data_IF_314944979490
#
_entry.id   IF_314944979490
#
_cell.length_a   1.000
_cell.length_b   1.000
_cell.length_c   1.000
_cell.angle_alpha   90.00
_cell.angle_beta   90.00
_cell.angle_gamma   90.00
#
_symmetry.space_group_name_H-M   'P 1'
#
loop_
_entity.id
_entity.type
_entity.pdbx_description
1 polymer ?
#
# COMPACT_ATOMS: atom_id res chain seq x y z
N UNK A 1 -37.98 36.44 34.84
CA UNK A 1 -38.08 36.10 33.17
C UNK A 1 -36.81 35.33 32.94
N UNK A 2 -37.38 34.24 32.52
CA UNK A 2 -36.08 33.62 32.30
C UNK A 2 -34.66 32.80 33.25
N UNK A 3 -34.20 31.91 33.53
CA UNK A 3 -34.98 30.19 32.96
C UNK A 3 -33.47 29.42 33.82
N UNK A 4 -34.33 28.10 34.52
CA UNK A 4 -33.33 27.07 34.97
C UNK A 4 -33.24 26.50 33.64
N UNK A 5 -31.79 25.85 33.73
CA UNK A 5 -31.19 24.50 32.74
C UNK A 5 -29.43 23.93 33.17
N UNK A 6 -29.21 23.59 34.09
CA UNK A 6 -28.00 22.58 34.48
C UNK A 6 -27.86 21.53 33.09
N UNK A 7 -26.55 21.47 32.14
CA UNK A 7 -26.20 20.75 31.66
C UNK A 7 -24.88 20.46 31.99
N UNK A 8 -24.43 20.01 32.60
CA UNK A 8 -22.78 19.54 33.57
C UNK A 8 -22.70 18.24 31.78
N UNK A 9 -20.96 19.01 31.29
CA UNK A 9 -20.52 18.04 29.73
C UNK A 9 -19.54 18.47 30.24
N UNK A 10 -18.84 16.94 30.40
CA UNK A 10 -17.29 17.04 30.74
C UNK A 10 -16.27 17.44 29.14
N UNK A 11 -14.92 18.17 30.03
CA UNK A 11 -13.76 18.63 29.31
C UNK A 11 -13.61 16.84 28.34
N UNK A 12 -13.87 16.96 27.22
CA UNK A 12 -13.31 15.61 26.32
C UNK A 12 -11.97 16.75 25.98
N UNK A 13 -10.66 15.21 25.62
CA UNK A 13 -9.54 15.58 25.39
C UNK A 13 -9.82 15.48 23.80
N UNK A 14 -10.56 16.05 23.04
CA UNK A 14 -10.71 16.42 21.55
C UNK A 14 -10.91 17.29 20.83
N UNK A 15 -10.79 18.36 21.40
CA UNK A 15 -10.49 20.03 20.90
C UNK A 15 -9.64 20.39 20.18
N UNK A 16 -8.14 19.86 20.21
CA UNK A 16 -6.74 19.60 20.29
C UNK A 16 -6.05 19.98 18.86
N UNK A 17 -6.83 19.00 17.98
CA UNK A 17 -6.56 18.26 16.76
C UNK A 17 -7.24 19.21 15.67
N UNK A 18 -7.95 21.04 15.62
CA UNK A 18 -8.13 21.02 14.23
C UNK A 18 -7.06 22.79 14.29
N UNK A 19 -5.98 23.02 14.67
CA UNK A 19 -4.89 24.30 14.82
C UNK A 19 -3.54 23.33 14.26
N UNK A 20 -3.31 22.87 13.25
CA UNK A 20 -2.47 22.54 12.50
C UNK A 20 -2.37 22.19 11.05
N UNK A 21 -3.48 22.49 10.36
CA UNK A 21 -3.89 22.42 9.46
C UNK A 21 -3.66 23.59 7.83
N UNK A 22 -2.87 24.69 8.49
CA UNK A 22 -2.56 26.06 7.94
C UNK A 22 -0.80 25.84 7.49
N UNK A 23 0.05 25.07 6.92
CA UNK A 23 1.82 25.33 6.88
C UNK A 23 1.62 24.97 5.64
N UNK A 24 0.72 24.80 4.65
CA UNK A 24 1.10 24.51 3.19
C UNK A 24 1.28 26.00 2.30
N UNK A 25 2.32 26.56 2.62
CA UNK A 25 2.14 27.35 0.99
C UNK A 25 3.98 27.67 1.32
N UNK A 26 4.51 27.65 -0.15
CA UNK A 26 5.73 28.11 -0.20
C UNK A 26 6.75 27.27 -0.61
N UNK A 27 7.89 27.13 -1.64
CA UNK A 27 8.80 26.75 -2.48
C UNK A 27 9.55 25.20 -1.94
N UNK A 28 9.88 24.29 -2.91
CA UNK A 28 10.17 24.53 -3.80
C UNK A 28 10.36 23.07 -4.90
N UNK A 29 9.03 23.13 -5.65
CA UNK A 29 8.44 22.14 -6.56
C UNK A 29 9.19 22.10 -8.07
N UNK A 30 9.63 23.06 -8.37
CA UNK A 30 10.00 23.70 -9.99
C UNK A 30 11.13 23.13 -10.58
N UNK A 31 12.02 22.57 -10.00
CA UNK A 31 13.77 22.33 -10.63
C UNK A 31 13.30 20.79 -10.99
N UNK A 32 13.10 20.17 -10.37
CA UNK A 32 12.85 18.56 -10.43
C UNK A 32 12.24 18.65 -11.66
N UNK A 33 11.82 18.62 -12.93
CA UNK A 33 11.78 18.11 -14.26
C UNK A 33 13.46 18.30 -14.88
N UNK A 34 13.87 17.21 -14.20
CA UNK A 34 14.99 16.93 -14.82
C UNK A 34 15.03 16.30 -16.10
N UNK A 35 15.92 17.20 -17.15
CA UNK A 35 15.40 16.44 -18.39
C UNK A 35 15.96 15.34 -19.26
N UNK A 36 14.64 14.89 -19.09
CA UNK A 36 14.25 13.24 -20.08
C UNK A 36 15.87 13.32 -21.03
N UNK A 37 16.66 12.53 -20.70
CA UNK A 37 17.59 12.11 -21.45
C UNK A 37 18.80 12.41 -20.73
N UNK A 38 19.31 12.67 -19.66
CA UNK A 38 20.47 12.58 -18.70
C UNK A 38 20.29 11.60 -18.05
N UNK A 39 21.19 10.67 -18.69
CA UNK A 39 21.50 9.03 -18.28
C UNK A 39 22.25 9.24 -16.28
N UNK A 40 21.83 9.87 -15.81
CA UNK A 40 22.25 9.74 -14.15
C UNK A 40 21.09 9.93 -13.31
N UNK A 41 19.98 9.63 -13.72
CA UNK A 41 18.72 9.87 -12.44
C UNK A 41 18.68 8.07 -12.16
N UNK A 42 17.75 8.38 -11.12
CA UNK A 42 17.96 7.58 -9.61
C UNK A 42 17.75 6.06 -9.92
N UNK A 43 18.10 5.29 -11.10
CA UNK A 43 18.08 3.99 -11.26
C UNK A 43 19.23 3.53 -12.55
N UNK A 44 20.84 3.85 -12.31
CA UNK A 44 21.52 2.71 -13.78
C UNK A 44 22.15 3.74 -14.34
N UNK A 45 23.48 3.32 -14.09
CA UNK A 45 24.58 4.59 -14.55
C UNK A 45 24.67 4.62 -15.78
N UNK A 46 25.87 5.55 -16.49
CA UNK A 46 25.45 6.41 -18.05
C UNK A 46 25.04 5.07 -18.96
N UNK A 47 24.46 4.55 -19.41
CA UNK A 47 24.18 3.68 -20.74
C UNK A 47 24.94 3.45 -21.93
N UNK A 48 26.38 3.67 -21.38
CA UNK A 48 27.24 3.52 -22.62
C UNK A 48 27.18 4.91 -23.58
N UNK A 49 27.79 5.20 -25.27
CA UNK A 49 27.85 6.33 -25.89
C UNK A 49 26.95 6.01 -26.57
N UNK A 50 25.98 5.73 -26.85
CA UNK A 50 25.20 5.85 -27.47
C UNK A 50 23.43 6.22 -26.90
N UNK A 51 23.17 5.95 -25.55
CA UNK A 51 22.56 6.89 -24.66
C UNK A 51 22.95 7.89 -24.43
N UNK A 52 24.52 8.11 -23.79
CA UNK A 52 24.75 9.34 -23.82
C UNK A 52 24.73 9.93 -25.09
N UNK A 53 25.01 10.20 -26.37
CA UNK A 53 24.69 10.91 -27.15
C UNK A 53 23.80 11.41 -27.29
N UNK A 54 22.17 11.07 -26.62
CA UNK A 54 21.24 11.39 -26.30
C UNK A 54 20.45 11.91 -27.72
N UNK A 55 21.31 10.72 -29.14
CA UNK A 55 19.92 11.10 -29.95
C UNK A 55 18.67 10.75 -30.63
N UNK A 56 17.94 10.24 -31.90
CA UNK A 56 16.94 9.71 -31.54
C UNK A 56 16.30 8.14 -31.65
N UNK A 57 17.86 7.75 -31.54
CA UNK A 57 17.94 6.13 -31.52
C UNK A 57 17.78 6.07 -30.01
N UNK A 58 19.09 6.63 -29.14
CA UNK A 58 19.04 6.40 -27.41
C UNK A 58 17.86 6.72 -26.92
N UNK A 59 16.71 7.91 -27.36
CA UNK A 59 15.44 8.08 -27.10
C UNK A 59 15.04 6.83 -27.14
N UNK A 60 14.86 6.13 -28.48
CA UNK A 60 13.75 4.83 -28.73
C UNK A 60 14.25 3.80 -28.14
N UNK A 61 15.39 3.48 -27.82
CA UNK A 61 15.67 2.62 -26.76
C UNK A 61 15.65 2.80 -25.37
N UNK A 62 15.73 3.72 -24.45
CA UNK A 62 15.65 4.12 -23.77
C UNK A 62 13.99 4.25 -22.70
N UNK A 63 13.17 4.57 -24.47
CA UNK A 63 11.62 4.22 -23.74
C UNK A 63 11.23 2.73 -23.68
N UNK A 64 11.46 1.64 -24.89
CA UNK A 64 11.55 0.79 -24.89
C UNK A 64 11.96 -0.13 -23.57
N UNK A 65 13.39 -0.09 -23.15
CA UNK A 65 13.59 -0.47 -21.71
C UNK A 65 12.96 -0.11 -20.39
N UNK A 66 12.35 1.33 -20.30
CA UNK A 66 11.70 1.36 -19.79
C UNK A 66 10.45 0.84 -19.32
N UNK A 67 9.83 0.30 -20.79
CA UNK A 67 8.44 -0.33 -20.96
C UNK A 67 8.68 -2.19 -20.35
N UNK A 68 10.17 -2.32 -20.80
CA UNK A 68 10.29 -3.53 -20.26
C UNK A 68 10.62 -4.10 -18.92
N UNK A 69 11.20 -3.18 -18.18
CA UNK A 69 10.98 -2.81 -17.28
C UNK A 69 9.95 -2.82 -16.34
N UNK A 70 9.14 -1.93 -16.49
CA UNK A 70 8.00 -1.69 -15.91
C UNK A 70 6.62 -2.90 -15.86
N UNK A 71 6.91 -3.61 -17.01
CA UNK A 71 6.43 -4.93 -17.65
C UNK A 71 6.55 -6.10 -16.32
N UNK A 72 7.84 -5.95 -16.13
CA UNK A 72 8.45 -7.11 -15.57
C UNK A 72 7.92 -6.71 -13.81
N UNK A 73 8.28 -5.64 -13.60
CA UNK A 73 8.05 -4.97 -12.26
C UNK A 73 6.35 -5.26 -11.94
N UNK A 74 5.74 -5.12 -13.17
CA UNK A 74 4.30 -5.70 -12.95
C UNK A 74 3.91 -7.37 -12.95
N UNK A 75 5.11 -8.19 -14.12
CA UNK A 75 4.66 -9.66 -13.61
C UNK A 75 5.01 -10.10 -12.08
N UNK A 76 6.05 -9.26 -11.51
CA UNK A 76 6.47 -9.85 -10.37
C UNK A 76 5.55 -9.40 -9.23
N UNK A 77 5.10 -8.34 -8.87
CA UNK A 77 4.11 -7.93 -8.27
C UNK A 77 2.82 -8.54 -8.25
N UNK A 78 2.65 -9.15 -9.34
CA UNK A 78 1.19 -10.18 -9.95
C UNK A 78 1.00 -11.51 -9.42
N UNK A 79 2.52 -11.54 -9.65
CA UNK A 79 2.95 -13.27 -9.06
C UNK A 79 3.29 -13.43 -7.64
N UNK A 80 3.85 -12.27 -6.90
CA UNK A 80 3.95 -12.17 -5.42
C UNK A 80 2.13 -11.82 -5.01
N UNK A 81 1.39 -11.43 -5.85
CA UNK A 81 0.19 -11.03 -5.00
C UNK A 81 -0.96 -12.66 -4.91
N UNK A 82 -0.85 -13.08 -6.15
CA UNK A 82 -1.42 -14.62 -6.14
C UNK A 82 -0.81 -15.35 -5.30
N UNK A 83 0.44 -15.35 -5.28
CA UNK A 83 0.97 -16.37 -3.91
C UNK A 83 0.15 -16.28 -2.84
N UNK A 84 0.13 -15.26 -2.47
CA UNK A 84 -0.13 -14.37 -1.21
C UNK A 84 -1.90 -14.87 -1.27
N UNK A 85 -2.59 -14.32 -2.71
CA UNK A 85 -3.85 -15.23 -2.68
C UNK A 85 -4.34 -16.29 -2.31
N UNK A 86 -3.40 -17.30 -2.78
CA UNK A 86 -2.90 -18.84 -2.65
C UNK A 86 -2.95 -19.55 -1.17
N UNK A 87 -2.63 -18.76 -0.87
CA UNK A 87 -1.86 -19.50 0.92
C UNK A 87 -2.69 -18.77 1.66
N UNK A 88 -3.07 -17.37 1.54
CA UNK A 88 -4.81 -17.31 2.13
C UNK A 88 -6.00 -17.93 2.13
N UNK A 89 -5.98 -18.53 0.95
CA UNK A 89 -7.00 -19.67 0.58
C UNK A 89 -7.06 -20.84 1.17
N UNK A 90 -5.53 -21.51 0.73
CA UNK A 90 -5.22 -22.38 1.73
C UNK A 90 -5.30 -22.83 3.07
N UNK A 91 -5.14 -21.27 3.94
CA UNK A 91 -5.37 -21.40 5.44
C UNK A 91 -6.97 -21.29 5.90
N UNK A 92 -7.37 -20.82 5.02
CA UNK A 92 -9.08 -21.09 4.98
C UNK A 92 -9.61 -22.01 4.91
N UNK A 93 -8.81 -22.69 4.09
CA UNK A 93 -9.57 -23.95 3.69
C UNK A 93 -9.23 -25.05 4.98
N UNK A 94 -7.70 -24.76 5.80
CA UNK A 94 -7.81 -25.69 6.94
C UNK A 94 -8.38 -25.31 8.39
N UNK A 95 -8.71 -24.12 8.23
CA UNK A 95 -9.55 -23.49 9.49
C UNK A 95 -10.49 -24.10 9.05
N UNK A 96 -11.62 -23.87 8.15
CA UNK A 96 -12.39 -24.88 7.50
C UNK A 96 -12.61 -26.39 8.40
N UNK A 97 -11.82 -26.80 7.53
CA UNK A 97 -11.62 -28.38 8.28
C UNK A 97 -11.49 -28.61 9.48
N UNK A 98 -10.17 -27.54 10.68
CA UNK A 98 -10.53 -27.91 11.71
C UNK A 98 -11.50 -27.48 12.67
N UNK A 99 -12.25 -26.25 12.26
CA UNK A 99 -13.86 -26.10 12.55
C UNK A 99 -14.45 -27.12 12.38
N UNK A 100 -14.45 -27.82 11.70
CA UNK A 100 -15.66 -29.14 11.30
C UNK A 100 -14.99 -30.09 12.17
N UNK A 101 -14.02 -30.11 12.56
CA UNK A 101 -13.26 -31.51 13.55
C UNK A 101 -13.73 -30.87 15.28
N UNK A 102 -13.50 -29.70 15.21
CA UNK A 102 -14.28 -28.98 16.61
C UNK A 102 -15.10 -28.96 16.79
N UNK A 103 -16.20 -29.18 15.85
CA UNK A 103 -17.87 -29.29 16.00
C UNK A 103 -18.31 -30.16 16.56
N UNK A 104 -17.88 -31.53 16.45
CA UNK A 104 -18.21 -32.75 16.92
C UNK A 104 -18.00 -32.88 18.84
N UNK A 105 -16.72 -32.31 18.50
CA UNK A 105 -15.78 -32.17 19.82
C UNK A 105 -16.99 -31.32 20.93
N UNK A 106 -17.18 -30.18 20.38
CA UNK A 106 -18.17 -29.33 21.37
C UNK A 106 -19.57 -29.91 21.49
N UNK A 107 -20.10 -30.66 20.44
CA UNK A 107 -21.38 -31.47 20.88
C UNK A 107 -21.52 -32.22 21.78
N UNK A 108 -20.16 -33.03 21.61
CA UNK A 108 -19.63 -34.10 22.85
C UNK A 108 -19.79 -33.84 24.28
N UNK A 109 -18.76 -32.56 24.50
CA UNK A 109 -19.12 -31.92 25.76
C UNK A 109 -20.00 -31.68 26.13
N UNK A 110 -21.03 -30.54 25.46
CA UNK A 110 -22.21 -30.24 25.72
C UNK A 110 -22.49 -31.39 26.26
N UNK A 111 -23.14 -32.71 25.61
CA UNK A 111 -23.91 -33.79 26.42
C UNK A 111 -23.54 -34.18 27.57
N UNK A 112 -22.17 -34.35 28.06
CA UNK A 112 -21.19 -34.88 28.73
C UNK A 112 -21.65 -33.42 30.08
N UNK A 113 -21.70 -32.60 29.64
CA UNK A 113 -22.27 -30.83 30.65
C UNK A 113 -23.82 -31.54 31.32
N UNK A 114 -25.07 -31.55 30.14
CA UNK A 114 -26.13 -31.46 30.59
C UNK A 114 -26.85 -32.74 31.50
N UNK A 115 -25.75 -34.35 31.42
CA UNK A 115 -26.25 -35.27 32.16
C UNK A 115 -24.97 -35.11 33.49
#
# INVERSE_FOLDING_TARGET
>A
MAAVAAARGGLGLRGALLAQQQRWSSSSGADQLGELGKGAGKGGGGGGSIREAGGAFGKKQAAEEERYFREKEREQLSALRKHHEEEIHHHQKEIEQLQKEIEPHKHKIKQLKDD
#
